data_IF_178533597109
#
_entry.id   IF_178533597109
#
_cell.length_a   1.000
_cell.length_b   1.000
_cell.length_c   1.000
_cell.angle_alpha   90.00
_cell.angle_beta   90.00
_cell.angle_gamma   90.00
#
_symmetry.space_group_name_H-M   'P 1'
#
loop_
_entity.id
_entity.type
_entity.pdbx_description
1 polymer ?
#
# COMPACT_ATOMS: atom_id res chain seq x y z
N UNK A 1 2.48 4.81 20.43
CA UNK A 1 3.59 3.88 19.83
C UNK A 1 2.36 2.94 18.65
N UNK A 2 1.02 2.50 19.04
CA UNK A 2 0.11 2.09 18.55
C UNK A 2 -0.18 2.93 17.32
N UNK A 3 -0.09 4.36 17.64
CA UNK A 3 -0.85 5.44 16.46
C UNK A 3 0.29 5.04 15.36
N UNK A 4 1.98 5.33 15.79
CA UNK A 4 2.59 4.61 14.99
C UNK A 4 2.74 3.66 14.06
N UNK A 5 2.48 2.41 14.90
CA UNK A 5 2.14 1.17 13.96
C UNK A 5 1.09 1.08 13.48
N UNK A 6 0.21 1.39 13.68
CA UNK A 6 -1.06 1.64 12.71
C UNK A 6 -1.23 2.69 11.40
N UNK A 7 -0.58 3.71 11.62
CA UNK A 7 -0.59 5.01 10.37
C UNK A 7 0.48 4.26 9.33
N UNK A 8 1.84 3.67 9.92
CA UNK A 8 2.90 3.85 9.35
C UNK A 8 2.90 2.52 8.70
N UNK A 9 1.70 1.27 8.93
CA UNK A 9 1.77 0.24 8.27
C UNK A 9 2.21 0.05 7.03
N UNK A 10 3.56 -0.96 7.07
CA UNK A 10 3.66 -1.07 5.16
C UNK A 10 3.30 -1.13 4.09
N UNK A 11 2.27 -1.97 4.78
CA UNK A 11 1.35 -2.52 2.90
C UNK A 11 0.14 -1.74 3.24
N UNK A 12 -0.53 -0.84 4.04
CA UNK A 12 -1.60 -0.16 3.75
C UNK A 12 -1.12 0.85 3.38
N UNK A 13 0.12 1.95 3.17
CA UNK A 13 0.46 3.04 2.32
C UNK A 13 -0.19 4.08 2.65
N UNK A 14 -1.03 4.42 3.88
CA UNK A 14 -1.83 5.57 3.67
C UNK A 14 -1.77 6.59 3.43
N UNK A 15 -2.54 7.73 2.37
CA UNK A 15 -1.87 9.05 2.28
C UNK A 15 -1.62 10.29 3.21
N UNK A 16 -0.72 10.82 3.46
CA UNK A 16 -0.43 11.75 4.41
C UNK A 16 -1.28 12.97 4.99
N UNK A 17 -2.33 13.64 3.93
CA UNK A 17 -3.59 13.83 4.32
C UNK A 17 -4.25 12.99 5.37
N UNK A 18 -4.78 11.53 5.23
CA UNK A 18 -5.26 10.55 5.91
C UNK A 18 -4.49 10.65 7.16
N UNK A 19 -3.56 10.83 6.93
CA UNK A 19 -2.35 10.35 8.55
C UNK A 19 -2.83 11.51 9.75
N UNK A 20 -2.94 12.69 8.63
CA UNK A 20 -2.72 14.02 9.45
C UNK A 20 -4.19 13.84 10.01
N UNK A 21 -4.97 13.60 8.88
CA UNK A 21 -6.66 13.98 9.97
C UNK A 21 -6.86 13.07 10.79
N UNK A 22 -6.36 11.63 10.40
CA UNK A 22 -6.38 10.88 11.84
C UNK A 22 -5.72 10.99 13.02
N UNK A 23 -4.89 11.34 13.43
CA UNK A 23 -3.94 12.03 14.14
C UNK A 23 -4.36 13.29 15.38
N UNK A 24 -4.46 13.90 14.07
CA UNK A 24 -5.81 15.43 14.56
C UNK A 24 -6.88 14.63 15.88
N UNK A 25 -7.70 13.80 15.12
CA UNK A 25 -9.07 13.09 15.23
C UNK A 25 -8.31 12.07 17.05
N UNK A 26 -7.32 11.44 16.82
CA UNK A 26 -6.77 10.78 17.87
C UNK A 26 -6.54 11.71 19.19
N UNK A 27 -6.13 13.19 19.03
CA UNK A 27 -5.11 14.27 19.62
C UNK A 27 -6.38 14.59 20.61
N UNK A 28 -7.54 14.55 19.39
CA UNK A 28 -8.90 15.54 19.90
C UNK A 28 -9.80 14.48 20.96
N UNK A 29 -9.62 13.55 20.77
CA UNK A 29 -10.12 12.16 21.76
C UNK A 29 -9.12 12.07 22.92
N UNK A 30 -7.84 12.46 22.64
CA UNK A 30 -7.11 11.64 24.01
C UNK A 30 -7.39 13.52 24.73
N UNK A 31 -7.51 14.58 24.80
CA UNK A 31 -7.44 15.61 24.99
C UNK A 31 -8.64 15.49 25.72
N UNK A 32 -9.73 14.92 25.92
CA UNK A 32 -10.92 14.63 26.63
C UNK A 32 -10.40 13.72 27.72
N UNK A 33 -9.82 12.86 28.16
CA UNK A 33 -9.16 12.30 29.28
C UNK A 33 -8.03 12.44 29.97
N UNK A 34 -7.23 13.82 29.27
CA UNK A 34 -5.90 14.11 29.90
C UNK A 34 -5.57 15.31 29.12
N UNK A 35 -4.86 16.73 29.36
CA UNK A 35 -4.19 17.75 28.94
C UNK A 35 -3.13 16.46 28.17
N UNK A 36 -2.78 17.17 26.79
CA UNK A 36 -2.05 16.73 25.87
C UNK A 36 -1.18 17.87 25.59
N UNK A 37 -0.03 17.78 25.31
CA UNK A 37 0.50 19.28 24.70
C UNK A 37 1.13 18.26 22.78
N UNK A 38 0.43 19.17 22.16
CA UNK A 38 0.47 18.89 20.58
C UNK A 38 2.03 18.70 20.09
N UNK A 39 2.33 19.69 20.52
CA UNK A 39 3.95 20.20 19.92
C UNK A 39 4.74 19.04 20.21
N UNK A 40 4.71 19.25 21.36
CA UNK A 40 5.54 17.85 22.20
C UNK A 40 5.02 16.41 21.09
N UNK A 41 3.68 16.10 21.88
CA UNK A 41 3.11 14.61 21.06
C UNK A 41 3.86 14.91 19.74
N UNK A 42 3.54 15.36 18.48
CA UNK A 42 4.30 14.97 17.62
C UNK A 42 5.60 15.19 16.92
N UNK A 43 6.24 15.93 17.90
CA UNK A 43 7.73 15.63 17.64
C UNK A 43 8.14 14.63 18.35
N UNK A 44 7.79 14.04 19.61
CA UNK A 44 7.86 12.41 20.26
C UNK A 44 7.11 11.46 18.84
N UNK A 45 6.44 11.27 18.60
CA UNK A 45 5.63 11.08 17.25
C UNK A 45 6.84 10.10 16.15
N UNK A 46 7.32 11.17 15.69
CA UNK A 46 8.56 11.64 14.74
C UNK A 46 9.59 10.34 15.10
N UNK A 47 10.08 10.68 16.09
CA UNK A 47 10.84 9.78 16.68
C UNK A 47 10.38 8.27 16.92
N UNK A 48 9.17 8.26 17.22
CA UNK A 48 8.81 6.79 17.05
C UNK A 48 7.83 6.25 16.13
N UNK A 49 7.86 7.08 15.25
CA UNK A 49 7.76 6.49 13.68
C UNK A 49 9.04 5.61 12.95
N UNK A 50 10.23 6.73 13.23
CA UNK A 50 11.46 6.08 12.46
C UNK A 50 12.22 4.96 13.64
N UNK A 51 12.03 4.66 14.72
CA UNK A 51 12.17 3.51 15.52
C UNK A 51 11.36 2.32 15.11
N UNK A 52 10.06 2.58 14.98
CA UNK A 52 8.93 1.46 14.21
C UNK A 52 8.76 1.07 13.09
N UNK A 53 9.59 1.79 11.99
CA UNK A 53 10.40 1.66 10.81
C UNK A 53 11.57 0.97 10.79
N UNK A 54 11.83 0.97 11.56
CA UNK A 54 13.14 0.26 11.47
C UNK A 54 13.27 -0.98 12.30
N UNK A 55 12.31 -1.23 13.36
CA UNK A 55 12.10 -2.57 13.79
C UNK A 55 11.27 -3.25 13.07
N UNK A 56 10.02 -2.48 12.27
CA UNK A 56 9.35 -3.69 11.08
C UNK A 56 10.56 -4.32 9.53
N UNK A 57 11.19 -3.07 9.77
CA UNK A 57 12.38 -3.97 8.25
C UNK A 57 13.60 -4.82 9.37
N UNK A 58 13.65 -4.79 10.01
CA UNK A 58 14.61 -5.55 10.82
C UNK A 58 13.64 -7.22 10.98
N UNK A 59 12.13 -7.57 11.26
CA UNK A 59 11.38 -8.00 11.36
C UNK A 59 10.99 -8.58 10.30
N UNK A 60 10.76 -7.76 8.80
CA UNK A 60 10.79 -8.69 7.97
C UNK A 60 11.74 -8.86 7.17
N UNK A 61 13.15 -8.37 7.06
CA UNK A 61 14.44 -8.97 7.14
C UNK A 61 14.21 -10.58 7.54
N UNK A 62 14.73 -10.22 8.89
CA UNK A 62 14.53 -11.79 9.54
C UNK A 62 13.56 -12.45 8.89
N UNK A 63 12.60 -12.36 9.14
CA UNK A 63 11.10 -13.26 8.99
C UNK A 63 11.45 -13.50 7.36
N UNK A 64 11.92 -12.96 6.64
CA UNK A 64 11.79 -13.16 4.86
C UNK A 64 12.88 -13.81 4.65
N UNK A 65 14.43 -13.05 4.68
CA UNK A 65 15.15 -14.03 4.31
C UNK A 65 15.74 -15.33 5.29
N UNK A 66 16.09 -15.20 6.18
CA UNK A 66 16.34 -16.17 7.22
C UNK A 66 15.19 -17.26 7.54
N UNK A 67 13.96 -16.96 7.95
CA UNK A 67 12.41 -17.71 7.99
C UNK A 67 11.86 -18.35 6.87
N UNK A 68 12.48 -17.57 5.74
CA UNK A 68 12.14 -18.08 4.28
C UNK A 68 10.30 -17.23 4.11
N UNK A 69 9.83 -16.67 4.70
CA UNK A 69 8.42 -16.72 4.74
C UNK A 69 8.59 -15.39 3.61
N UNK A 70 7.57 -15.68 2.14
CA UNK A 70 7.68 -15.01 0.65
C UNK A 70 6.89 -13.47 1.17
N UNK A 71 6.00 -13.58 2.11
CA UNK A 71 5.13 -12.44 2.12
C UNK A 71 5.67 -11.38 3.31
N UNK A 72 6.97 -11.53 4.26
CA UNK A 72 7.53 -10.85 4.59
C UNK A 72 8.38 -9.91 3.24
N UNK A 73 9.29 -10.53 2.50
CA UNK A 73 9.57 -10.47 1.14
C UNK A 73 9.49 -8.80 0.85
N UNK A 74 7.91 -9.59 0.52
CA UNK A 74 6.95 -9.20 -0.10
C UNK A 74 6.88 -7.87 0.61
N UNK A 75 6.85 -7.41 1.81
CA UNK A 75 6.35 -6.03 2.70
C UNK A 75 7.27 -5.17 2.37
N UNK A 76 9.13 -5.62 2.18
CA UNK A 76 10.22 -4.82 2.78
C UNK A 76 10.62 -3.68 1.70
N UNK A 77 9.91 -3.85 0.55
CA UNK A 77 9.41 -2.03 -0.53
C UNK A 77 8.54 -1.17 -0.01
N UNK A 78 7.69 -1.65 0.56
CA UNK A 78 6.83 -1.05 0.85
C UNK A 78 7.60 0.01 2.63
N UNK A 79 8.20 -0.80 3.49
CA UNK A 79 8.83 -0.16 4.40
C UNK A 79 9.91 0.41 3.81
N UNK A 80 10.75 0.17 3.17
CA UNK A 80 11.87 0.88 2.04
C UNK A 80 11.48 2.74 1.94
N UNK A 81 10.05 2.35 1.36
CA UNK A 81 9.21 3.55 0.79
C UNK A 81 8.99 4.46 1.78
N UNK A 82 8.26 3.80 3.05
CA UNK A 82 7.97 4.30 4.16
C UNK A 82 9.14 5.32 4.58
N UNK A 83 10.28 4.06 4.64
CA UNK A 83 11.56 4.68 4.88
C UNK A 83 12.14 6.20 4.74
N UNK A 84 12.32 5.91 3.03
CA UNK A 84 12.56 7.08 2.19
C UNK A 84 11.57 8.59 2.51
N UNK A 85 10.39 8.04 2.85
CA UNK A 85 9.40 9.18 3.07
C UNK A 85 9.70 10.18 4.67
N UNK A 86 9.94 8.97 5.65
CA UNK A 86 10.45 9.90 7.01
C UNK A 86 11.98 10.37 6.68
N UNK A 87 12.78 9.96 5.95
CA UNK A 87 14.58 10.71 5.61
C UNK A 87 14.06 12.01 5.24
N UNK A 88 12.99 12.59 4.18
CA UNK A 88 12.59 13.87 4.15
C UNK A 88 13.08 14.61 5.16
N UNK A 89 12.92 14.25 6.30
CA UNK A 89 12.96 15.25 7.35
C UNK A 89 14.06 15.18 8.05
N UNK A 90 14.29 15.77 9.08
CA UNK A 90 15.74 16.46 9.51
C UNK A 90 15.86 15.39 11.14
N UNK A 91 16.54 14.71 11.59
CA UNK A 91 16.92 14.11 12.66
C UNK A 91 18.40 14.56 13.06
N UNK A 92 18.39 16.04 13.56
CA UNK A 92 19.67 16.31 14.07
C UNK A 92 20.41 15.20 15.10
N UNK A 93 19.38 14.68 15.68
CA UNK A 93 20.04 13.72 16.72
C UNK A 93 21.01 12.52 16.55
N UNK A 94 20.52 12.15 15.13
CA UNK A 94 20.86 10.68 14.54
C UNK A 94 21.60 11.08 12.97
N UNK A 95 22.30 12.00 12.86
CA UNK A 95 22.96 12.46 11.80
C UNK A 95 23.94 11.61 10.99
N UNK A 96 24.56 10.58 11.61
CA UNK A 96 24.92 9.55 10.91
C UNK A 96 24.42 8.26 10.91
N UNK A 97 23.44 8.26 11.97
CA UNK A 97 22.87 7.10 11.49
C UNK A 97 21.58 7.36 10.00
N UNK A 98 21.33 8.77 9.87
CA UNK A 98 20.05 8.93 8.71
C UNK A 98 21.04 8.95 7.40
N UNK A 99 22.40 9.05 7.61
CA UNK A 99 23.18 8.66 6.15
C UNK A 99 23.11 7.58 6.00
N UNK A 100 23.76 6.37 6.74
CA UNK A 100 23.40 4.91 6.43
C UNK A 100 21.87 4.44 5.89
N UNK A 101 20.57 4.80 6.67
CA UNK A 101 19.42 4.57 6.37
C UNK A 101 19.37 5.30 4.41
N UNK A 102 20.19 6.61 4.65
CA UNK A 102 19.80 6.90 3.00
C UNK A 102 20.45 5.98 2.13
N UNK A 103 21.52 5.91 2.61
CA UNK A 103 22.17 4.67 1.52
C UNK A 103 21.63 3.48 1.58
N UNK A 104 21.20 2.93 2.80
CA UNK A 104 20.34 1.60 2.30
C UNK A 104 19.30 1.66 1.28
N UNK A 105 18.55 2.88 1.67
CA UNK A 105 16.97 2.93 0.38
C UNK A 105 17.70 3.16 -0.98
N UNK A 106 18.96 3.73 -1.69
CA UNK A 106 19.09 3.97 -2.80
C UNK A 106 20.08 2.54 -3.02
N UNK A 107 20.36 1.61 -2.19
CA UNK A 107 20.41 0.13 -2.87
C UNK A 107 19.92 -0.33 -3.96
N UNK A 108 20.32 -0.78 -5.24
CA UNK A 108 20.00 -1.11 -6.42
C UNK A 108 18.94 -2.26 -6.60
N UNK A 109 18.49 -3.27 -5.32
CA UNK A 109 17.60 -4.25 -4.98
C UNK A 109 16.29 -3.67 -4.84
N UNK A 110 16.21 -2.17 -3.78
CA UNK A 110 14.81 -1.67 -3.65
C UNK A 110 14.43 -0.73 -4.75
N UNK A 111 15.58 -0.18 -5.42
CA UNK A 111 15.08 0.49 -6.67
C UNK A 111 14.05 -0.17 -7.71
N UNK A 112 15.19 -1.29 -8.21
CA UNK A 112 14.33 -2.06 -9.20
C UNK A 112 12.74 -2.79 -8.76
N UNK A 113 12.99 -3.04 -7.47
CA UNK A 113 11.66 -3.96 -7.01
C UNK A 113 10.51 -2.77 -7.16
N UNK A 114 10.75 -0.92 -6.79
CA UNK A 114 9.21 -0.26 -6.82
C UNK A 114 8.90 0.02 -8.10
N UNK A 115 9.78 -0.52 -9.35
CA UNK A 115 9.46 -0.15 -11.10
C UNK A 115 8.68 -1.70 -11.26
N UNK A 116 8.54 -2.45 -10.59
CA UNK A 116 7.61 -3.65 -11.43
C UNK A 116 6.55 -3.55 -10.27
N UNK A 117 5.96 -2.64 -9.68
CA UNK A 117 4.96 -2.62 -8.75
C UNK A 117 3.86 -1.86 -9.22
N UNK A 118 3.82 -1.51 -10.91
CA UNK A 118 3.08 -0.39 -11.50
C UNK A 118 1.45 -1.64 -11.28
N UNK A 119 0.37 -1.15 -10.98
CA UNK A 119 -0.94 -1.89 -10.50
C UNK A 119 -1.47 -2.17 -12.02
N UNK A 120 -1.04 -3.69 -12.65
CA UNK A 120 -1.67 -4.15 -13.76
C UNK A 120 -2.85 -4.68 -13.29
N UNK A 121 -4.41 -3.95 -14.27
CA UNK A 121 -5.85 -4.52 -14.01
C UNK A 121 -5.81 -5.13 -15.44
N UNK A 122 -6.16 -7.05 -15.43
CA UNK A 122 -6.06 -7.42 -16.65
C UNK A 122 -7.45 -7.64 -16.73
N UNK A 123 -8.12 -7.04 -17.54
CA UNK A 123 -9.47 -7.08 -17.44
C UNK A 123 -9.92 -8.33 -18.25
N UNK A 124 -11.09 -9.35 -18.57
CA UNK A 124 -11.06 -10.39 -19.27
C UNK A 124 -12.46 -10.67 -19.52
N UNK A 125 -12.68 -11.14 -21.40
CA UNK A 125 -14.20 -11.44 -21.09
C UNK A 125 -13.89 -13.29 -21.11
N UNK A 126 -15.17 -13.85 -20.80
CA UNK A 126 -15.17 -15.33 -21.34
C UNK A 126 -16.39 -15.62 -20.89
N UNK A 127 -16.70 -17.37 -21.45
CA UNK A 127 -17.80 -17.66 -21.59
C UNK A 127 -18.17 -18.57 -19.99
N UNK A 128 -19.26 -18.79 -19.44
CA UNK A 128 -19.39 -19.79 -17.90
C UNK A 128 -19.21 -21.24 -18.64
N UNK A 129 -19.15 -21.32 -19.94
CA UNK A 129 -19.16 -22.68 -20.28
C UNK A 129 -17.72 -23.10 -20.29
N UNK A 130 -16.93 -22.38 -20.43
CA UNK A 130 -15.51 -22.97 -20.38
C UNK A 130 -14.86 -22.94 -18.99
N UNK A 131 -15.56 -22.38 -17.96
CA UNK A 131 -14.93 -22.14 -16.85
C UNK A 131 -14.59 -20.44 -16.56
N UNK A 132 -14.36 -19.99 -15.36
CA UNK A 132 -13.42 -18.94 -14.99
C UNK A 132 -11.72 -19.23 -15.03
N UNK A 133 -11.67 -18.13 -15.68
CA UNK A 133 -10.04 -18.44 -16.18
C UNK A 133 -9.21 -18.37 -15.32
N UNK A 134 -8.30 -19.10 -15.24
CA UNK A 134 -7.29 -19.07 -14.06
C UNK A 134 -6.20 -17.46 -14.00
N UNK A 135 -6.00 -17.56 -12.58
CA UNK A 135 -5.03 -16.35 -11.95
C UNK A 135 -3.69 -17.16 -12.09
N UNK A 136 -3.16 -16.59 -13.46
CA UNK A 136 -1.34 -16.72 -13.27
C UNK A 136 -0.81 -16.05 -12.10
N UNK A 137 -1.11 -15.28 -11.65
CA UNK A 137 -0.32 -14.67 -11.02
C UNK A 137 -0.12 -15.27 -9.17
N UNK A 138 -1.09 -16.12 -9.17
CA UNK A 138 -1.04 -16.75 -7.70
C UNK A 138 -1.40 -16.55 -6.36
N UNK A 139 -2.07 -15.12 -7.09
CA UNK A 139 -2.42 -13.95 -5.85
C UNK A 139 -3.81 -14.33 -5.19
N UNK A 140 -4.61 -15.39 -5.78
CA UNK A 140 -5.99 -15.49 -4.95
C UNK A 140 -6.89 -15.18 -6.21
N UNK A 141 -6.83 -15.04 -7.43
CA UNK A 141 -7.25 -14.03 -8.21
C UNK A 141 -8.12 -12.86 -8.04
N UNK A 142 -9.19 -12.18 -8.93
CA UNK A 142 -9.87 -11.19 -8.83
C UNK A 142 -11.36 -11.02 -8.35
N UNK A 143 -12.30 -9.92 -9.47
CA UNK A 143 -13.74 -9.85 -9.57
C UNK A 143 -14.35 -10.49 -10.39
N UNK A 144 -15.24 -11.56 -10.69
CA UNK A 144 -16.14 -12.41 -11.72
C UNK A 144 -17.41 -11.36 -11.49
N UNK A 145 -17.78 -10.65 -12.53
CA UNK A 145 -19.42 -10.45 -12.73
C UNK A 145 -19.85 -10.92 -13.82
N UNK A 146 -21.14 -11.32 -12.96
CA UNK A 146 -22.10 -12.42 -13.99
C UNK A 146 -22.77 -10.96 -14.77
N UNK A 147 -22.23 -11.31 -16.06
CA UNK A 147 -23.21 -10.10 -16.97
C UNK A 147 -24.53 -10.73 -17.75
N UNK A 148 -24.64 -12.21 -17.28
CA UNK A 148 -26.00 -12.73 -17.97
C UNK A 148 -27.59 -11.66 -17.30
N UNK A 149 -27.38 -11.19 -16.31
CA UNK A 149 -28.50 -10.76 -16.09
C UNK A 149 -28.45 -9.11 -16.81
N UNK A 150 -27.75 -8.81 -17.48
CA UNK A 150 -27.79 -7.35 -18.10
C UNK A 150 -28.31 -7.75 -19.49
N UNK A 151 -29.25 -6.78 -19.84
CA UNK A 151 -30.15 -7.08 -21.13
C UNK A 151 -29.18 -7.15 -22.16
N UNK A 152 -28.71 -7.94 -23.07
CA UNK A 152 -28.13 -7.79 -24.11
C UNK A 152 -28.63 -7.51 -25.27
N UNK A 153 -28.24 -6.47 -26.05
CA UNK A 153 -29.13 -5.54 -26.89
C UNK A 153 -29.32 -6.56 -28.73
N UNK A 154 -28.36 -7.35 -28.14
CA UNK A 154 -28.31 -8.33 -29.47
C UNK A 154 -29.38 -9.18 -29.83
N UNK A 155 -29.85 -9.04 -28.82
CA UNK A 155 -31.22 -10.05 -28.75
C UNK A 155 -32.83 -9.15 -30.17
N UNK A 156 -32.15 -8.07 -30.32
CA UNK A 156 -32.94 -7.59 -30.72
C UNK A 156 -32.53 -6.53 -32.01
N UNK A 157 -33.45 -6.91 -33.12
CA UNK A 157 -33.30 -7.02 -34.84
C UNK A 157 -32.40 -5.47 -34.82
N UNK A 158 -33.10 -3.90 -34.10
CA UNK A 158 -32.36 -2.80 -34.49
C UNK A 158 -30.95 -2.86 -34.26
N UNK A 159 -30.46 -3.80 -32.90
CA UNK A 159 -28.71 -3.51 -33.06
C UNK A 159 -27.93 -4.97 -33.42
N UNK A 160 -28.88 -5.68 -34.20
CA UNK A 160 -27.43 -6.85 -34.28
C UNK A 160 -26.70 -6.45 -35.09
N UNK A 161 -27.02 -5.57 -36.27
CA UNK A 161 -25.96 -5.06 -37.38
C UNK A 161 -24.76 -4.31 -36.52
N UNK A 162 -24.82 -3.56 -35.15
CA UNK A 162 -24.39 -3.20 -34.25
C UNK A 162 -23.37 -3.51 -33.48
N UNK A 163 -21.67 -3.39 -33.50
CA UNK A 163 -20.84 -4.00 -32.08
C UNK A 163 -21.02 -3.04 -31.05
N UNK A 164 -20.28 -3.80 -30.31
CA UNK A 164 -20.24 -2.57 -28.62
C UNK A 164 -19.19 -1.55 -28.88
N UNK A 165 -18.57 -1.20 -30.25
CA UNK A 165 -17.75 -0.14 -30.03
C UNK A 165 -18.30 0.80 -30.91
N UNK A 166 -19.77 1.01 -31.60
CA UNK A 166 -20.21 1.43 -32.67
C UNK A 166 -21.15 2.83 -31.34
N UNK A 167 -21.15 4.08 -31.81
CA UNK A 167 -21.40 5.15 -30.99
C UNK A 167 -23.27 4.70 -31.29
N UNK A 168 -24.16 4.80 -30.05
CA UNK A 168 -25.55 5.36 -30.49
C UNK A 168 -25.62 6.47 -31.24
N UNK A 169 -26.07 6.47 -31.95
CA UNK A 169 -26.81 8.01 -32.41
C UNK A 169 -28.11 7.89 -32.49
#
# INVERSE_FOLDING_TARGET
YDVASFLWQAKAQYPDTLKKELLEEYIDALCKYKPVDREYFFSQLHHFVLFRTLQVLGAYGFRGYFEKKPHFIQSVPYAIENLRQLLRDEYPEYPYLCSVLRELTELKQFKDELKKRQLTVKVMSFAYKKGIPDDPTGNGGGYVFDCRAVNNPGKYERYKPFTGLDEDR
#
